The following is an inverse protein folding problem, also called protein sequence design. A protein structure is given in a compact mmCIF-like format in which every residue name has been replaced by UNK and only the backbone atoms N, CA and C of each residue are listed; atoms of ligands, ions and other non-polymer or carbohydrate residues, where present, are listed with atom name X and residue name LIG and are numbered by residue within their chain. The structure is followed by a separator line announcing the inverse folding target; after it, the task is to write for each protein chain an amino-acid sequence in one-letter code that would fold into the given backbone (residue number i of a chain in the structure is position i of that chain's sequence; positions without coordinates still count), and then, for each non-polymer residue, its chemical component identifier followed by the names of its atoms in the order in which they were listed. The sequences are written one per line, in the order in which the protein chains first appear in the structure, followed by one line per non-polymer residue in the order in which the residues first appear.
data_IF_250473572632
#
_entry.id   IF_250473572632
#
_cell.length_a   1.000
_cell.length_b   1.000
_cell.length_c   1.000
_cell.angle_alpha   90.00
_cell.angle_beta   90.00
_cell.angle_gamma   90.00
#
_symmetry.space_group_name_H-M   'P 1'
#
loop_
_entity.id
_entity.type
_entity.pdbx_description
1 polymer ?
#
# COMPACT_ATOMS: atom_id res chain seq x y z
N UNK A 1 -11.66 10.66 17.33
CA UNK A 1 -11.43 10.13 16.95
C UNK A 1 -10.46 10.02 15.58
N UNK A 2 -9.69 10.40 15.89
CA UNK A 2 -8.28 10.03 15.02
C UNK A 2 -8.29 9.11 15.19
N UNK A 3 -7.04 8.47 14.50
CA UNK A 3 -6.72 6.71 14.38
C UNK A 3 -7.07 5.50 14.82
N UNK A 4 -8.41 5.89 14.06
CA UNK A 4 -9.26 4.76 13.64
C UNK A 4 -8.21 4.29 12.31
N UNK A 5 -7.81 4.74 11.37
CA UNK A 5 -7.07 3.49 10.77
C UNK A 5 -5.84 2.99 11.38
N UNK A 6 -4.87 3.80 12.46
CA UNK A 6 -3.88 3.40 12.91
C UNK A 6 -4.40 2.10 14.03
N UNK A 7 -5.64 2.15 14.27
CA UNK A 7 -6.69 0.89 15.43
C UNK A 7 -6.49 -0.19 14.13
N UNK A 8 -7.08 -0.23 12.75
CA UNK A 8 -7.16 -1.37 12.28
C UNK A 8 -6.04 -1.59 11.75
N UNK A 9 -5.23 -0.86 11.52
CA UNK A 9 -3.95 -1.80 11.14
C UNK A 9 -3.17 -2.24 12.43
N UNK A 10 -3.50 -2.40 13.53
CA UNK A 10 -3.15 -2.79 14.81
C UNK A 10 -4.16 -4.01 14.76
N UNK A 11 -5.02 -4.18 14.76
CA UNK A 11 -5.94 -5.32 14.49
C UNK A 11 -5.47 -6.32 13.41
N UNK A 12 -5.34 -5.82 11.99
CA UNK A 12 -4.97 -6.41 11.49
C UNK A 12 -3.63 -7.49 11.54
N UNK A 13 -2.58 -6.38 12.22
CA UNK A 13 -1.57 -7.53 12.88
C UNK A 13 -1.21 -8.00 13.97
N UNK A 14 -2.94 -7.84 14.50
CA UNK A 14 -3.01 -9.32 15.47
C UNK A 14 -4.21 -10.59 15.32
N UNK A 15 -4.25 -10.69 13.87
CA UNK A 15 -4.41 -11.79 13.16
C UNK A 15 -6.29 -10.97 12.86
N UNK A 16 -6.87 -9.98 12.50
CA UNK A 16 -8.08 -9.67 12.68
C UNK A 16 -8.21 -9.27 11.29
N UNK A 17 -8.76 -10.57 10.57
CA UNK A 17 -9.49 -10.54 9.07
C UNK A 17 -10.08 -9.17 8.33
N UNK A 18 -11.23 -9.16 9.42
CA UNK A 18 -12.04 -7.63 8.64
C UNK A 18 -11.38 -6.50 8.66
N UNK A 19 -10.34 -6.37 9.56
CA UNK A 19 -10.06 -5.48 9.98
C UNK A 19 -8.93 -5.01 8.55
N UNK A 20 -8.24 -5.97 7.94
CA UNK A 20 -7.59 -6.36 6.81
C UNK A 20 -8.58 -5.79 5.68
N UNK A 21 -9.84 -6.40 5.35
CA UNK A 21 -11.06 -6.06 4.53
C UNK A 21 -11.21 -4.79 4.45
N UNK A 22 -11.18 -3.98 5.58
CA UNK A 22 -11.78 -2.37 5.65
C UNK A 22 -10.44 -1.49 5.20
N UNK A 23 -9.66 -2.31 5.34
CA UNK A 23 -8.18 -1.25 5.23
C UNK A 23 -7.80 -1.39 3.64
N UNK A 24 -8.44 -2.65 3.25
CA UNK A 24 -8.01 -2.87 1.59
C UNK A 24 -9.02 -1.78 0.70
N UNK A 25 -10.60 -1.38 1.80
CA UNK A 25 -11.78 -0.95 0.94
C UNK A 25 -11.44 0.71 0.82
N UNK A 26 -10.58 0.73 1.92
CA UNK A 26 -10.29 2.28 2.13
C UNK A 26 -9.45 2.52 1.22
N UNK A 27 -8.41 2.08 1.20
CA UNK A 27 -7.61 2.63 0.31
C UNK A 27 -7.53 1.64 -1.28
N UNK A 28 -8.45 1.19 -1.49
CA UNK A 28 -9.19 0.72 -3.14
C UNK A 28 -9.06 1.62 -4.32
N UNK A 29 -9.84 2.78 -3.80
CA UNK A 29 -9.51 3.85 -4.74
C UNK A 29 -8.25 4.07 -5.30
N UNK A 30 -7.05 4.19 -4.73
CA UNK A 30 -5.97 4.50 -4.61
C UNK A 30 -4.94 3.50 -5.24
N UNK A 31 -5.02 2.53 -4.66
CA UNK A 31 -4.97 1.31 -5.77
C UNK A 31 -4.88 1.10 -7.01
N UNK A 32 -6.44 1.10 -7.24
CA UNK A 32 -6.90 1.19 -8.34
C UNK A 32 -6.19 2.26 -9.48
N UNK A 33 -6.10 3.70 -8.84
CA UNK A 33 -5.76 4.73 -9.70
C UNK A 33 -4.25 3.82 -10.53
N UNK A 34 -3.41 3.42 -9.50
CA UNK A 34 -2.11 3.31 -10.22
C UNK A 34 -1.93 2.41 -10.23
N UNK A 35 -2.73 0.91 -10.59
CA UNK A 35 -2.88 -0.04 -10.92
C UNK A 35 -3.25 0.38 -12.62
N UNK A 36 -3.90 1.40 -12.75
CA UNK A 36 -4.53 2.18 -14.22
C UNK A 36 -3.42 2.11 -14.70
N UNK A 37 -2.58 3.15 -13.82
CA UNK A 37 -1.18 3.58 -14.75
C UNK A 37 -0.22 2.34 -15.25
N UNK A 38 -0.33 1.52 -14.23
CA UNK A 38 0.38 0.53 -14.81
C UNK A 38 0.28 -0.07 -16.00
N UNK A 39 -1.18 -0.26 -16.49
CA UNK A 39 -1.67 -0.68 -17.67
C UNK A 39 -1.34 -2.41 -17.78
N UNK A 40 -1.29 -3.02 -16.48
CA UNK A 40 -1.15 -4.09 -16.70
C UNK A 40 -2.27 -4.92 -15.56
N UNK A 41 -2.56 -6.29 -16.21
CA UNK A 41 -3.40 -6.96 -15.69
C UNK A 41 -3.76 -7.24 -13.95
N UNK A 42 -2.55 -7.62 -13.87
CA UNK A 42 -2.27 -8.07 -11.97
C UNK A 42 -1.76 -6.96 -11.47
N UNK A 43 -1.51 -6.01 -11.90
CA UNK A 43 -1.39 -4.39 -11.43
C UNK A 43 -2.21 -4.09 -10.12
N UNK A 44 -3.32 -4.29 -10.19
CA UNK A 44 -4.18 -3.93 -8.74
C UNK A 44 -3.89 -5.28 -7.89
N UNK A 45 -4.40 -6.68 -7.93
CA UNK A 45 -3.21 -7.37 -7.30
C UNK A 45 -1.94 -7.36 -6.70
N UNK A 46 -1.29 -7.19 -7.45
CA UNK A 46 -0.07 -6.62 -6.84
C UNK A 46 0.11 -5.48 -5.81
N UNK A 47 0.12 -4.21 -5.95
CA UNK A 47 -0.13 -3.16 -5.33
C UNK A 47 -1.17 -3.69 -3.98
N UNK A 48 -2.36 -4.63 -4.07
CA UNK A 48 -3.08 -4.81 -2.89
C UNK A 48 -2.32 -5.96 -2.05
N UNK A 49 -1.78 -7.02 -2.46
CA UNK A 49 -0.83 -8.03 -2.19
C UNK A 49 0.46 -6.72 -0.97
N UNK A 50 1.11 -5.71 -1.98
CA UNK A 50 2.15 -4.96 -1.38
C UNK A 50 1.59 -4.24 -0.34
N UNK A 51 0.58 -3.75 0.12
CA UNK A 51 -0.64 -2.74 1.13
C UNK A 51 -0.56 -3.70 1.93
N UNK A 52 -1.16 -5.22 2.05
CA UNK A 52 -1.16 -5.89 2.96
C UNK A 52 0.29 -6.22 3.90
N UNK A 53 1.51 -7.01 2.84
CA UNK A 53 2.44 -7.11 3.38
C UNK A 53 3.11 -5.99 4.30
N UNK A 54 2.57 -4.78 3.48
CA UNK A 54 3.59 -3.86 4.11
C UNK A 54 2.97 -3.67 5.44
N UNK A 55 1.29 -3.42 5.66
CA UNK A 55 0.79 -3.23 6.98
C UNK A 55 0.91 -4.78 7.69
N UNK A 56 1.49 -5.35 7.61
CA UNK A 56 1.55 -6.65 8.42
C UNK A 56 2.84 -6.42 9.52
N UNK A 57 3.59 -5.56 8.88
CA UNK A 57 4.98 -5.56 9.27
C UNK A 57 5.37 -4.07 9.75
N UNK A 58 4.43 -3.15 9.88
CA UNK A 58 4.66 -2.05 9.51
C UNK A 58 4.63 -1.57 11.57
N UNK A 59 6.26 -0.84 11.57
CA UNK A 59 6.38 -0.29 13.16
C UNK A 59 5.42 1.44 13.27
N UNK A 60 4.13 0.82 13.49
CA UNK A 60 3.86 2.64 13.65
C UNK A 60 4.68 3.02 14.53
N UNK A 61 5.04 2.24 15.54
CA UNK A 61 5.60 3.42 16.80
C UNK A 61 6.91 4.43 15.82
N UNK A 62 7.08 4.09 14.86
CA UNK A 62 8.17 5.10 14.52
C UNK A 62 7.55 6.37 13.55
N UNK A 63 6.65 6.32 13.72
CA UNK A 63 5.45 7.49 13.11
C UNK A 63 5.69 8.81 14.61
N UNK A 64 5.82 9.89 13.87
CA UNK A 64 5.47 11.03 14.77
C UNK A 64 4.37 11.47 15.13
N UNK A 65 3.05 10.66 14.34
CA UNK A 65 1.70 11.00 15.14
C UNK A 65 1.12 9.97 14.57
N UNK A 66 -0.12 9.24 14.84
CA UNK A 66 -0.41 8.24 14.87
C UNK A 66 -2.02 8.25 14.30
N UNK A 67 -2.20 9.72 14.09
CA UNK A 67 -3.45 10.24 13.93
C UNK A 67 -3.53 9.56 12.23
N UNK A 68 -4.97 9.79 12.01
CA UNK A 68 -5.74 9.27 10.41
C UNK A 68 -5.03 10.24 9.40
N UNK A 69 -4.64 11.61 9.69
CA UNK A 69 -3.98 12.32 8.35
C UNK A 69 -2.79 11.14 8.65
N UNK A 70 -1.80 11.01 9.01
CA UNK A 70 -0.46 11.04 8.87
C UNK A 70 -0.19 9.32 8.72
N UNK A 71 -0.98 8.39 9.50
CA UNK A 71 -1.20 7.28 8.70
C UNK A 71 -1.93 7.25 7.55
N UNK A 72 -2.98 7.66 6.77
CA UNK A 72 -3.56 7.71 5.68
C UNK A 72 -2.27 8.11 4.53
N UNK A 73 -1.35 9.38 5.02
CA UNK A 73 -0.28 9.73 4.25
C UNK A 73 0.84 8.86 4.16
N UNK A 74 1.49 8.47 5.13
CA UNK A 74 2.59 6.71 4.54
C UNK A 74 2.40 6.16 4.17
N UNK A 75 0.75 5.63 4.04
CA UNK A 75 0.19 4.77 3.22
C UNK A 75 0.19 5.00 1.69
N UNK A 76 -0.20 6.27 1.66
CA UNK A 76 -0.58 6.44 0.23
C UNK A 76 1.32 6.80 -0.17
N UNK A 77 1.66 7.68 0.55
CA UNK A 77 3.25 7.50 0.17
C UNK A 77 3.80 5.93 -0.14
N UNK A 78 3.70 5.01 0.13
CA UNK A 78 4.20 3.83 0.53
C UNK A 78 3.96 2.72 -0.87
N UNK A 79 2.19 3.00 -1.29
CA UNK A 79 2.19 2.53 -2.13
C UNK A 79 2.68 3.51 -3.24
N UNK A 80 2.80 4.56 -3.47
CA UNK A 80 3.21 5.57 -4.19
C UNK A 80 4.71 5.16 -4.81
N UNK A 81 5.51 4.59 -3.78
CA UNK A 81 6.48 4.28 -3.92
C UNK A 81 7.23 2.96 -4.61
N UNK A 82 5.72 1.88 -4.64
CA UNK A 82 5.69 0.75 -4.95
C UNK A 82 5.53 1.16 -6.20
N UNK A 83 4.11 1.72 -6.37
CA UNK A 83 4.18 2.07 -7.78
C UNK A 83 5.44 2.46 -9.16
N UNK A 84 6.12 3.36 -8.35
CA UNK A 84 7.25 4.08 -8.80
C UNK A 84 8.34 2.80 -8.72
N UNK A 85 8.43 1.58 -8.37
CA UNK A 85 9.61 1.06 -8.23
C UNK A 85 9.11 -0.10 -9.47
N UNK A 86 7.32 -0.44 -9.69
CA UNK A 86 7.18 -1.31 -10.57
C UNK A 86 7.28 -0.71 -11.78
N UNK A 87 6.80 0.77 -12.23
CA UNK A 87 7.13 1.07 -13.23
C UNK A 87 8.33 1.30 -13.60
N UNK A 88 9.53 1.30 -12.81
CA UNK A 88 10.74 1.54 -13.27
C UNK A 88 11.53 -0.12 -13.24
N UNK A 89 10.99 -0.39 -12.81
CA UNK A 89 11.49 -2.18 -12.83
C UNK A 89 11.13 -2.42 -14.55
N UNK A 90 9.75 -2.30 -14.60
CA UNK A 90 9.07 -2.50 -15.83
C UNK A 90 10.28 -1.73 -17.29
N UNK A 91 10.52 -0.91 -17.20
CA UNK A 91 11.72 0.34 -18.17
C UNK A 91 12.45 -0.18 -18.27
N UNK A 92 13.32 -1.06 -16.80
CA UNK A 92 14.64 -1.45 -16.48
C UNK A 92 14.66 -2.92 -17.26
N UNK A 93 13.52 -3.45 -17.21
CA UNK A 93 13.54 -4.75 -17.65
C UNK A 93 13.71 -4.38 -19.05
N UNK A 94 12.91 -3.15 -19.89
CA UNK A 94 12.79 -3.26 -21.56
C UNK A 94 14.47 -2.93 -21.77
N UNK A 95 15.09 -2.15 -20.84
CA UNK A 95 16.38 -1.77 -21.30
C UNK A 95 17.25 -3.00 -21.22
N UNK A 96 16.95 -3.45 -20.34
CA UNK A 96 17.91 -4.61 -20.06
C UNK A 96 18.03 -5.71 -21.28
N UNK A 97 16.91 -5.82 -21.83
CA UNK A 97 16.79 -6.75 -22.56
C UNK A 97 17.97 -6.30 -24.06
N UNK A 98 17.52 -4.76 -24.07
CA UNK A 98 18.54 -4.10 -25.33
C UNK A 98 19.73 -5.07 -25.41
N UNK A 99 20.80 -4.49 -23.91
CA UNK A 99 21.86 -5.15 -23.66
C UNK A 99 22.10 -6.57 -23.76
#
# INVERSE_FOLDING_TARGET
MPAEIHKQVLDYQGGDANAALELVEKFKPLIKRYAFFLHREDSFEDLQRFLLSMLKTWDTSRLSSTDDATVTRYIANSVKNEYIALSKHRCTRGTNKIK
#
